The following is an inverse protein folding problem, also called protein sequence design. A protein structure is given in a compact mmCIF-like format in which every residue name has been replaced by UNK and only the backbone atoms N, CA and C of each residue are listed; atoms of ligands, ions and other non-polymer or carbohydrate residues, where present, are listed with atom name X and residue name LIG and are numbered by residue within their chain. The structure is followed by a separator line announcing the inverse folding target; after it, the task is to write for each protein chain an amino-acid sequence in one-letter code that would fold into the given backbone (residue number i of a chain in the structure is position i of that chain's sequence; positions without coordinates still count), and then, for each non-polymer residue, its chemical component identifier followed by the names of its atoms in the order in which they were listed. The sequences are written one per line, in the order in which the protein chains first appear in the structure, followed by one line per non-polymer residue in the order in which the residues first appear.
data_IF_738586312985
#
_entry.id   IF_738586312985
#
_cell.length_a   1.000
_cell.length_b   1.000
_cell.length_c   1.000
_cell.angle_alpha   90.00
_cell.angle_beta   90.00
_cell.angle_gamma   90.00
#
_symmetry.space_group_name_H-M   'P 1'
#
loop_
_entity.id
_entity.type
_entity.pdbx_description
1 polymer ?
#
# COMPACT_ATOMS: atom_id res chain seq x y z
N UNK A 1 -10.67 -31.25 -24.91
CA UNK A 1 -9.53 -31.78 -23.69
C UNK A 1 -9.17 -30.58 -22.87
N UNK A 2 -9.83 -30.22 -21.56
CA UNK A 2 -9.22 -29.55 -21.12
C UNK A 2 -8.15 -29.75 -20.19
N UNK A 3 -7.09 -29.23 -20.50
CA UNK A 3 -5.73 -29.52 -19.62
C UNK A 3 -5.26 -28.31 -18.51
N UNK A 4 -6.09 -29.19 -17.32
CA UNK A 4 -5.68 -28.09 -15.73
C UNK A 4 -4.18 -29.04 -15.39
N UNK A 5 -3.10 -28.28 -15.92
CA UNK A 5 -1.72 -28.59 -15.29
C UNK A 5 -2.05 -27.16 -14.21
N UNK A 6 -2.30 -27.67 -12.98
CA UNK A 6 -1.49 -27.16 -11.82
C UNK A 6 -0.58 -26.08 -11.38
N UNK A 7 -1.67 -24.95 -10.90
CA UNK A 7 -1.51 -24.79 -9.63
C UNK A 7 -0.02 -23.75 -9.69
N UNK A 8 0.34 -22.45 -10.39
CA UNK A 8 1.03 -22.03 -9.77
C UNK A 8 1.17 -20.91 -8.62
N UNK A 9 1.72 -21.35 -7.42
CA UNK A 9 1.22 -21.07 -6.46
C UNK A 9 2.32 -20.18 -6.18
N UNK A 10 1.37 -18.62 -6.42
CA UNK A 10 1.55 -17.05 -6.20
C UNK A 10 2.11 -16.12 -7.16
N UNK A 11 0.86 -16.32 -7.87
CA UNK A 11 1.36 -14.93 -8.78
C UNK A 11 1.81 -13.82 -8.19
N UNK A 12 3.45 -14.03 -8.27
CA UNK A 12 4.32 -12.89 -7.84
C UNK A 12 4.05 -11.55 -8.07
N UNK A 13 3.73 -10.54 -7.79
CA UNK A 13 3.13 -9.38 -8.29
C UNK A 13 4.54 -8.93 -9.14
N UNK A 14 4.63 -8.12 -10.28
CA UNK A 14 5.20 -7.45 -11.53
C UNK A 14 5.91 -6.90 -10.67
N UNK A 15 7.33 -6.70 -10.73
CA UNK A 15 8.47 -5.76 -9.93
C UNK A 15 7.86 -4.05 -9.85
N UNK A 16 6.81 -4.01 -11.26
CA UNK A 16 6.39 -2.56 -11.66
C UNK A 16 5.24 -2.26 -9.96
N UNK A 17 4.40 -3.46 -10.04
CA UNK A 17 3.15 -2.90 -8.78
C UNK A 17 3.97 -3.23 -7.59
N UNK A 18 5.09 -3.63 -7.18
CA UNK A 18 5.80 -3.33 -6.18
C UNK A 18 6.10 -1.47 -6.01
N UNK A 19 6.59 -1.18 -6.85
CA UNK A 19 7.19 0.24 -7.13
C UNK A 19 6.46 1.20 -7.33
N UNK A 20 4.87 0.72 -7.78
CA UNK A 20 3.38 1.73 -7.15
C UNK A 20 2.68 2.06 -5.78
N UNK A 21 3.32 0.21 -5.16
CA UNK A 21 2.94 0.06 -4.13
C UNK A 21 3.92 0.85 -2.98
N UNK A 22 5.04 0.98 -2.92
CA UNK A 22 5.70 1.65 -2.22
C UNK A 22 5.67 2.91 -2.18
N UNK A 23 4.82 3.28 -2.68
CA UNK A 23 4.84 5.13 -3.05
C UNK A 23 4.43 5.44 -1.38
N UNK A 24 3.61 5.35 -0.42
CA UNK A 24 3.46 5.44 0.45
C UNK A 24 4.64 5.26 1.42
N UNK A 25 5.67 4.56 1.18
CA UNK A 25 6.99 4.82 2.43
C UNK A 25 7.44 5.86 2.73
N UNK A 26 7.36 6.72 1.18
CA UNK A 26 7.88 7.81 1.60
C UNK A 26 7.63 8.95 3.03
N UNK A 27 6.46 7.89 3.78
CA UNK A 27 6.13 8.76 4.57
C UNK A 27 7.70 8.40 5.45
N UNK A 28 8.13 7.55 5.76
CA UNK A 28 9.02 7.27 6.78
C UNK A 28 10.03 7.94 6.86
N UNK A 29 10.54 8.61 5.60
CA UNK A 29 11.39 10.18 6.04
C UNK A 29 10.61 11.22 6.78
N UNK A 30 9.58 11.30 6.24
CA UNK A 30 8.86 12.64 6.90
C UNK A 30 8.65 12.42 8.21
N UNK A 31 8.08 11.10 8.64
CA UNK A 31 7.28 10.80 10.05
C UNK A 31 7.61 9.83 10.65
N UNK A 32 9.52 9.64 10.80
CA UNK A 32 9.80 8.43 11.50
C UNK A 32 9.22 7.68 11.69
N UNK A 33 9.05 6.55 12.94
CA UNK A 33 8.20 5.57 13.68
C UNK A 33 6.96 5.43 13.18
N UNK A 34 6.28 6.44 13.16
CA UNK A 34 4.61 6.98 12.85
C UNK A 34 4.35 7.03 11.36
N UNK A 35 5.32 7.34 10.41
CA UNK A 35 5.18 7.26 9.20
C UNK A 35 5.58 5.81 8.87
N UNK A 36 6.50 5.65 9.37
CA UNK A 36 6.91 3.79 9.12
C UNK A 36 5.98 2.76 9.67
N UNK A 37 4.91 3.14 10.52
CA UNK A 37 3.71 2.33 10.97
C UNK A 37 2.67 2.51 9.69
N UNK A 38 2.29 3.81 9.12
CA UNK A 38 1.41 4.23 8.45
C UNK A 38 1.77 3.77 6.72
N UNK A 39 3.43 3.67 6.43
CA UNK A 39 3.61 3.57 4.73
C UNK A 39 3.91 2.07 5.10
N UNK A 40 4.07 1.14 5.52
CA UNK A 40 4.35 -0.21 5.82
C UNK A 40 2.91 -1.01 5.78
N UNK A 41 2.04 -0.21 6.68
CA UNK A 41 0.92 -0.60 6.75
C UNK A 41 -0.20 -0.07 5.19
N UNK A 42 -0.46 1.20 4.68
CA UNK A 42 -0.50 0.92 3.20
C UNK A 42 0.29 0.17 2.33
N UNK A 43 1.38 -0.11 2.06
CA UNK A 43 1.94 -1.25 1.19
C UNK A 43 1.32 -2.15 1.32
N UNK A 44 0.96 -2.86 2.77
CA UNK A 44 0.41 -4.13 2.76
C UNK A 44 -0.99 -4.08 1.87
N UNK A 45 -1.76 -3.28 2.48
CA UNK A 45 -2.76 -3.11 2.11
C UNK A 45 -3.21 -3.30 0.21
N UNK A 46 -2.14 -2.20 -0.06
CA UNK A 46 -2.06 -2.16 -1.62
C UNK A 46 -1.71 -3.54 -2.63
N UNK A 47 -0.44 -4.10 -1.67
CA UNK A 47 -0.35 -5.31 -2.00
C UNK A 47 -1.78 -6.34 -2.25
N UNK A 48 -2.56 -6.60 -1.32
CA UNK A 48 -3.64 -7.26 -1.56
C UNK A 48 -4.84 -6.44 -2.79
N UNK A 49 -4.68 -5.28 -2.51
CA UNK A 49 -5.63 -4.52 -3.92
C UNK A 49 -4.91 -4.75 -5.36
N UNK A 50 -3.32 -5.19 -5.35
CA UNK A 50 -3.40 -5.27 -6.47
C UNK A 50 -3.16 -7.12 -6.99
N UNK A 51 -3.38 -7.61 -6.07
CA UNK A 51 -3.56 -9.22 -5.68
C UNK A 51 -4.92 -9.70 -5.96
N UNK A 52 -5.97 -8.60 -5.91
CA UNK A 52 -7.19 -9.06 -6.30
C UNK A 52 -8.12 -8.79 -7.55
N UNK A 53 -9.22 -9.26 -7.52
CA UNK A 53 -9.54 -9.40 -9.57
C UNK A 53 -10.30 -7.76 -10.12
N UNK A 54 -10.09 -7.12 -9.09
CA UNK A 54 -10.46 -5.45 -9.42
C UNK A 54 -9.69 -5.25 -10.73
N UNK A 55 -10.40 -4.37 -11.82
CA UNK A 55 -10.00 -3.83 -13.33
C UNK A 55 -8.95 -2.97 -12.44
N UNK A 56 -7.88 -2.83 -13.63
CA UNK A 56 -6.89 -1.57 -13.71
C UNK A 56 -7.04 -0.01 -13.13
N UNK A 57 -8.19 -0.05 -13.27
CA UNK A 57 -8.37 1.66 -12.97
C UNK A 57 -9.00 1.90 -11.43
N UNK A 58 -9.28 0.71 -11.08
CA UNK A 58 -10.24 0.32 -9.98
C UNK A 58 -8.73 0.41 -8.46
N UNK A 59 -8.01 -0.78 -9.12
CA UNK A 59 -6.66 -1.00 -8.43
C UNK A 59 -5.44 0.39 -8.27
N UNK A 60 -5.06 1.27 -9.33
CA UNK A 60 -4.58 2.21 -9.23
C UNK A 60 -5.50 3.34 -8.50
N UNK A 61 -6.78 3.66 -8.58
CA UNK A 61 -7.30 4.35 -7.51
C UNK A 61 -7.63 4.12 -5.96
N UNK A 62 -7.85 2.42 -5.85
CA UNK A 62 -7.49 2.06 -4.10
C UNK A 62 -5.95 2.42 -3.88
N UNK A 63 -5.40 2.01 -4.65
CA UNK A 63 -3.25 2.45 -4.31
C UNK A 63 -3.53 4.10 -3.84
N UNK A 64 -3.93 4.98 -4.71
CA UNK A 64 -3.90 6.43 -4.39
C UNK A 64 -4.72 7.01 -2.94
N UNK A 65 -5.90 6.22 -3.21
CA UNK A 65 -6.74 6.47 -1.80
C UNK A 65 -6.24 5.71 -0.59
N UNK A 66 -5.39 5.13 -0.84
CA UNK A 66 -4.66 3.79 0.36
C UNK A 66 -3.64 4.98 0.76
N UNK A 67 -2.97 5.47 0.03
CA UNK A 67 -1.94 5.92 0.27
C UNK A 67 -2.15 7.78 0.69
N UNK A 68 -3.02 8.79 0.76
CA UNK A 68 -3.77 9.80 0.51
C UNK A 68 -4.24 9.11 2.16
N UNK A 69 -4.94 8.57 2.07
CA UNK A 69 -5.74 7.85 3.54
C UNK A 69 -4.51 7.73 4.54
N UNK A 70 -3.63 7.01 4.28
CA UNK A 70 -2.40 6.95 5.23
C UNK A 70 -1.15 8.16 5.66
N UNK A 71 -1.28 8.96 4.64
CA UNK A 71 -0.97 10.29 4.66
C UNK A 71 -1.66 11.31 5.59
N UNK A 72 -2.88 11.15 5.44
CA UNK A 72 -4.12 11.89 6.67
C UNK A 72 -3.86 11.61 7.67
N UNK A 73 -3.67 10.38 7.83
CA UNK A 73 -3.79 9.42 9.02
C UNK A 73 -2.52 9.95 10.07
N UNK A 74 -1.49 9.74 9.13
CA UNK A 74 0.22 10.39 9.77
C UNK A 74 0.08 11.81 10.46
N UNK A 75 -0.30 12.53 9.55
CA UNK A 75 -0.66 14.03 9.93
C UNK A 75 -1.01 13.94 11.25
N UNK A 76 -2.42 13.68 11.08
CA UNK A 76 -3.25 13.67 12.44
C UNK A 76 -2.32 13.07 13.59
N UNK A 77 -1.59 12.38 13.67
CA UNK A 77 -1.04 11.27 14.74
C UNK A 77 -0.03 12.07 15.14
N UNK A 78 0.51 12.39 13.88
CA UNK A 78 2.05 13.85 14.14
C UNK A 78 1.42 15.22 14.80
N UNK A 79 0.58 15.47 14.38
CA UNK A 79 -0.55 16.53 15.13
C UNK A 79 -0.37 16.66 16.84
N UNK A 80 -1.31 15.38 16.87
CA UNK A 80 -1.79 15.01 18.18
C UNK A 80 -0.45 15.01 18.81
N UNK A 81 0.21 13.77 18.58
CA UNK A 81 1.43 13.86 18.97
C UNK A 81 2.26 15.12 19.58
N UNK A 82 2.85 16.02 18.82
CA UNK A 82 3.02 17.48 18.61
C UNK A 82 2.57 18.20 19.97
N UNK A 83 0.86 17.74 20.48
CA UNK A 83 0.39 18.66 21.68
C UNK A 83 0.67 18.33 22.86
N UNK A 84 1.38 17.29 22.78
CA UNK A 84 1.40 16.77 24.27
C UNK A 84 3.38 17.18 24.40
N UNK A 85 4.53 17.49 23.55
CA UNK A 85 5.54 17.83 23.29
C UNK A 85 5.86 19.68 23.37
#
# INVERSE_FOLDING_TARGET
MHNLAVTDVGHKLPKKAHAYAAWPLVLIIFGGAIGLLYGALAYVINIKVYGSELSKLNKILANLLCGMSALSAWWFTAQWVQSYF
#
